data_IF_821512727287
#
_entry.id   IF_821512727287
#
_cell.length_a   1.000
_cell.length_b   1.000
_cell.length_c   1.000
_cell.angle_alpha   90.00
_cell.angle_beta   90.00
_cell.angle_gamma   90.00
#
_symmetry.space_group_name_H-M   'P 1'
#
loop_
_entity.id
_entity.type
_entity.pdbx_description
1 polymer ?
#
# COMPACT_ATOMS: atom_id res chain seq x y z
N UNK A 1 -7.91 -2.00 -13.91
CA UNK A 1 -8.04 -2.00 -12.46
C UNK A 1 -7.03 -3.20 -12.11
N UNK A 2 -5.62 -2.88 -12.10
CA UNK A 2 -4.71 -4.31 -11.50
C UNK A 2 -4.78 -4.16 -9.86
N UNK A 3 -4.89 -5.69 -9.91
CA UNK A 3 -4.98 -6.23 -8.28
C UNK A 3 -3.70 -7.00 -7.98
N UNK A 4 -2.88 -6.57 -7.21
CA UNK A 4 -1.96 -7.45 -6.96
C UNK A 4 -1.52 -7.68 -5.53
N UNK A 5 -0.67 -8.73 -5.11
CA UNK A 5 -0.42 -9.22 -3.57
C UNK A 5 1.44 -8.85 -3.39
N UNK A 6 1.36 -8.18 -2.63
CA UNK A 6 2.68 -7.65 -1.83
C UNK A 6 2.68 -8.39 -0.78
N UNK A 7 4.20 -9.41 -0.55
CA UNK A 7 4.47 -9.64 0.81
C UNK A 7 5.63 -9.02 1.45
N UNK A 8 5.16 -8.56 2.75
CA UNK A 8 6.01 -7.78 3.65
C UNK A 8 6.53 -8.60 4.49
N UNK A 9 7.67 -8.57 4.70
CA UNK A 9 8.23 -9.31 5.91
C UNK A 9 8.53 -8.80 7.28
N UNK A 10 7.55 -9.23 8.41
CA UNK A 10 7.97 -8.59 9.62
C UNK A 10 8.40 -9.63 10.36
N UNK A 11 8.45 -8.87 11.45
CA UNK A 11 9.72 -9.76 12.48
C UNK A 11 9.27 -11.28 12.77
N UNK A 12 7.98 -11.18 12.74
CA UNK A 12 7.30 -12.90 13.20
C UNK A 12 6.59 -13.40 12.17
N UNK A 13 6.33 -12.95 11.03
CA UNK A 13 5.73 -13.62 10.11
C UNK A 13 5.59 -12.80 8.68
N UNK A 14 5.35 -13.28 7.49
CA UNK A 14 5.46 -12.52 6.34
C UNK A 14 3.56 -11.96 6.32
N UNK A 15 3.70 -10.97 6.08
CA UNK A 15 2.18 -10.05 5.53
C UNK A 15 2.12 -10.06 4.29
N UNK A 16 1.06 -10.44 3.95
CA UNK A 16 0.42 -10.52 2.28
C UNK A 16 -0.45 -9.38 2.46
N UNK A 17 -0.21 -8.29 1.68
CA UNK A 17 -0.95 -6.98 1.30
C UNK A 17 -1.82 -7.19 0.10
N UNK A 18 -2.62 -7.23 -0.08
CA UNK A 18 -3.55 -7.19 -1.65
C UNK A 18 -3.80 -5.35 -1.90
N UNK A 19 -3.28 -4.95 -3.00
CA UNK A 19 -3.44 -3.90 -3.48
C UNK A 19 -4.10 -3.49 -4.38
N UNK A 20 -5.00 -2.35 -4.56
CA UNK A 20 -5.97 -2.16 -5.90
C UNK A 20 -5.99 -0.97 -6.30
N UNK A 21 -6.16 -1.01 -7.43
CA UNK A 21 -6.14 0.68 -7.81
C UNK A 21 -7.46 1.63 -7.10
N UNK A 22 -7.05 2.38 -6.38
CA UNK A 22 -8.13 3.24 -5.86
C UNK A 22 -8.92 4.31 -6.72
N UNK A 23 -8.57 4.31 -8.00
CA UNK A 23 -9.24 5.25 -9.62
C UNK A 23 -9.59 6.54 -9.06
N UNK A 24 -8.40 6.66 -8.48
CA UNK A 24 -8.39 8.32 -8.21
C UNK A 24 -7.83 8.86 -9.40
N UNK A 25 -8.74 10.17 -10.42
CA UNK A 25 -8.70 10.90 -11.63
C UNK A 25 -7.58 11.65 -11.49
N UNK A 26 -6.48 12.31 -10.45
CA UNK A 26 -5.47 12.57 -10.26
C UNK A 26 -4.43 12.13 -9.34
N UNK A 27 -4.89 11.15 -8.91
CA UNK A 27 -3.46 10.86 -7.90
C UNK A 27 -3.16 9.36 -8.07
N UNK A 28 -2.35 8.96 -7.87
CA UNK A 28 -2.02 7.18 -7.96
C UNK A 28 -2.24 6.90 -6.66
N UNK A 29 -3.38 6.46 -6.22
CA UNK A 29 -3.86 5.89 -5.12
C UNK A 29 -3.79 4.09 -5.33
N UNK A 30 -3.71 3.89 -4.14
CA UNK A 30 -3.67 2.39 -3.88
C UNK A 30 -4.51 2.11 -2.37
N UNK A 31 -5.40 1.37 -2.98
CA UNK A 31 -5.95 0.92 -1.08
C UNK A 31 -5.58 -0.53 -0.67
N UNK A 32 -5.10 -0.79 0.08
CA UNK A 32 -4.53 -1.92 1.04
C UNK A 32 -4.89 -2.69 2.06
N UNK A 33 -5.28 -3.96 1.51
CA UNK A 33 -6.16 -5.08 1.94
C UNK A 33 -4.99 -5.73 3.01
N UNK A 34 -5.43 -6.35 4.17
CA UNK A 34 -4.95 -7.38 4.99
C UNK A 34 -6.23 -7.92 5.12
N UNK A 35 -5.96 -9.25 4.92
CA UNK A 35 -7.37 -9.99 5.12
C UNK A 35 -8.59 -10.11 4.90
N UNK A 36 -8.40 -9.31 3.63
CA UNK A 36 -9.86 -8.83 2.69
C UNK A 36 -10.37 -7.89 3.68
N UNK A 37 -9.44 -7.35 4.37
CA UNK A 37 -9.76 -6.03 4.87
C UNK A 37 -9.28 -4.96 4.86
N UNK A 38 -9.57 -3.69 4.53
CA UNK A 38 -9.24 -2.13 3.92
C UNK A 38 -8.15 -1.83 5.48
N UNK A 39 -6.97 -1.60 5.37
CA UNK A 39 -6.41 -1.63 6.49
C UNK A 39 -5.68 -0.04 5.87
N UNK A 40 -5.89 0.21 4.81
CA UNK A 40 -4.88 1.95 4.72
C UNK A 40 -4.97 2.32 3.00
N UNK A 41 -4.98 3.30 2.89
CA UNK A 41 -4.25 3.52 1.71
C UNK A 41 -3.17 4.19 1.20
N UNK A 42 -2.21 3.70 -0.20
CA UNK A 42 -0.93 4.46 -0.29
C UNK A 42 -1.02 5.49 -1.30
N UNK A 43 -0.66 6.91 -1.12
CA UNK A 43 -0.80 7.72 -2.21
C UNK A 43 0.71 7.82 -2.92
N UNK A 44 0.47 8.19 -4.15
CA UNK A 44 2.06 8.89 -4.28
C UNK A 44 1.68 10.19 -4.67
N UNK A 45 2.01 11.01 -4.28
CA UNK A 45 2.27 12.67 -4.54
C UNK A 45 2.84 12.82 -6.10
N UNK A 46 2.63 14.64 -6.10
CA UNK A 46 3.30 14.95 -7.33
C UNK A 46 4.55 14.99 -7.22
N UNK A 47 5.11 15.02 -6.31
CA UNK A 47 6.65 15.36 -6.17
C UNK A 47 7.20 13.51 -5.82
N UNK A 48 6.77 12.27 -6.14
CA UNK A 48 6.85 10.99 -6.34
C UNK A 48 6.98 10.49 -4.95
N UNK A 49 6.38 11.14 -4.05
CA UNK A 49 6.16 10.87 -2.61
C UNK A 49 5.26 9.91 -2.00
N UNK A 50 5.03 8.35 -1.90
CA UNK A 50 4.76 7.53 -0.80
C UNK A 50 4.36 8.11 0.61
N UNK A 51 3.04 8.65 0.13
CA UNK A 51 1.93 8.51 2.03
C UNK A 51 1.29 7.34 1.71
N UNK A 52 1.28 7.43 3.22
CA UNK A 52 0.23 6.18 3.83
C UNK A 52 -0.71 6.77 4.67
N UNK A 53 -1.78 6.45 4.38
CA UNK A 53 -2.91 6.67 4.90
C UNK A 53 -3.80 5.61 5.66
N UNK A 54 -3.42 5.79 7.30
CA UNK A 54 -3.94 4.22 7.94
C UNK A 54 -5.57 4.67 8.16
N UNK A 55 -6.01 3.75 7.79
CA UNK A 55 -7.90 3.42 7.72
C UNK A 55 -7.99 3.35 9.34
N UNK A 56 -8.40 3.69 10.22
CA UNK A 56 -9.05 3.77 11.34
C UNK A 56 -8.53 2.42 12.46
N UNK A 57 -8.18 1.16 12.15
CA UNK A 57 -7.63 -0.14 12.55
C UNK A 57 -6.30 0.21 13.14
N UNK A 58 -6.30 0.62 14.45
CA UNK A 58 -4.37 0.63 15.01
C UNK A 58 -3.68 0.07 14.71
N UNK A 59 -4.17 -1.34 14.74
CA UNK A 59 -3.56 -2.47 14.48
C UNK A 59 -2.47 -2.82 13.22
N UNK A 60 -2.53 -2.15 12.46
CA UNK A 60 -1.95 -2.01 11.18
C UNK A 60 -1.24 -0.90 10.63
N UNK A 61 -0.03 -0.33 11.65
CA UNK A 61 0.55 0.57 10.94
C UNK A 61 1.34 0.03 10.26
N UNK A 62 2.17 0.85 9.23
CA UNK A 62 3.47 0.49 8.42
C UNK A 62 4.31 1.24 8.87
N UNK A 63 5.46 1.21 8.79
CA UNK A 63 6.95 1.96 9.19
C UNK A 63 7.27 3.00 8.06
N UNK A 64 7.81 3.37 8.01
CA UNK A 64 8.54 4.48 6.77
C UNK A 64 9.37 3.42 5.55
N UNK A 65 9.78 2.37 6.49
CA UNK A 65 10.70 1.82 4.93
C UNK A 65 9.40 0.57 4.44
N UNK A 66 8.49 0.23 4.86
CA UNK A 66 7.29 -0.65 4.41
C UNK A 66 6.99 -0.06 3.57
N UNK A 67 6.19 1.41 3.96
CA UNK A 67 5.70 2.86 2.60
C UNK A 67 6.50 2.72 1.63
N UNK A 68 7.52 2.77 1.74
CA UNK A 68 9.00 3.13 0.76
C UNK A 68 9.34 2.02 0.01
N UNK A 69 9.04 0.75 0.30
CA UNK A 69 9.19 -0.27 -0.28
C UNK A 69 7.71 -0.82 -0.68
N UNK A 70 6.62 -0.77 -0.33
CA UNK A 70 5.54 -0.89 -0.88
C UNK A 70 5.31 -0.10 -1.84
N UNK A 71 5.52 1.30 -2.26
CA UNK A 71 5.41 2.18 -3.34
C UNK A 71 6.63 1.89 -4.28
N UNK A 72 7.56 1.63 -4.20
CA UNK A 72 8.50 0.69 -5.21
C UNK A 72 7.71 -0.14 -6.08
N UNK A 73 7.73 -1.51 -4.96
CA UNK A 73 7.21 -2.46 -5.44
C UNK A 73 5.57 -2.23 -6.25
N UNK A 74 4.73 -1.28 -5.74
CA UNK A 74 3.41 -0.93 -6.65
C UNK A 74 4.03 -0.43 -7.99
N UNK A 75 5.10 1.07 -8.28
CA UNK A 75 5.65 1.35 -8.70
C UNK A 75 5.91 0.11 -10.12
N UNK A 76 6.40 -0.59 -9.43
CA UNK A 76 7.52 -1.67 -10.50
C UNK A 76 6.25 -2.58 -11.44
N UNK A 77 4.95 -3.18 -10.64
CA UNK A 77 4.10 -3.73 -10.53
C UNK A 77 2.99 -2.75 -11.98
N UNK A 78 2.83 -1.40 -11.32
CA UNK A 78 2.25 -0.90 -12.44
C UNK A 78 3.08 -0.04 -13.80
N UNK A 79 4.14 -0.27 -13.89
CA UNK A 79 4.47 -0.19 -15.03
C UNK A 79 5.00 -1.34 -16.17
#
# INVERSE_FOLDING_TARGET
>A
MSTFNIDIPRKDHTMTVRVEDANKLKLTAYNLFYEDQLFGCLVCNENNVWIYEPHAHEALILNAEEIQALGKQISEHAN
#
